data_IF_215094379265
#
_entry.id   IF_215094379265
#
_cell.length_a   1.000
_cell.length_b   1.000
_cell.length_c   1.000
_cell.angle_alpha   90.00
_cell.angle_beta   90.00
_cell.angle_gamma   90.00
#
_symmetry.space_group_name_H-M   'P 1'
#
loop_
_entity.id
_entity.type
_entity.pdbx_description
1 polymer ?
#
# COMPACT_ATOMS: atom_id res chain seq x y z
N UNK A 1 -3.92 -21.52 -17.00
CA UNK A 1 -3.09 -22.09 -15.49
C UNK A 1 -3.09 -20.43 -15.14
N UNK A 2 -4.18 -20.27 -13.84
CA UNK A 2 -4.27 -19.91 -12.84
C UNK A 2 -3.71 -19.39 -11.82
N UNK A 3 -2.63 -18.74 -11.56
CA UNK A 3 -1.64 -18.76 -10.45
C UNK A 3 -1.84 -18.50 -9.16
N UNK A 4 -2.24 -18.64 -7.82
CA UNK A 4 -2.67 -18.23 -6.99
C UNK A 4 -2.10 -16.58 -6.61
N UNK A 5 -3.40 -15.53 -6.67
CA UNK A 5 -3.20 -14.53 -5.66
C UNK A 5 -1.81 -14.37 -4.66
N UNK A 6 -0.95 -14.11 -4.89
CA UNK A 6 0.19 -13.49 -4.18
C UNK A 6 -0.22 -12.64 -3.29
N UNK A 7 -0.87 -13.10 -2.32
CA UNK A 7 -1.18 -12.16 -0.75
C UNK A 7 -0.12 -11.17 -0.97
N UNK A 8 0.03 -10.04 -0.89
CA UNK A 8 1.43 -9.18 -0.18
C UNK A 8 2.12 -9.39 1.55
N UNK A 9 3.28 -9.53 1.48
CA UNK A 9 4.07 -10.35 2.46
C UNK A 9 3.63 -9.02 3.48
N UNK A 10 3.40 -7.87 3.24
CA UNK A 10 3.26 -7.01 4.06
C UNK A 10 1.86 -7.07 4.74
N UNK A 11 0.80 -7.57 4.19
CA UNK A 11 -0.26 -8.11 4.95
C UNK A 11 -0.20 -9.49 5.80
N UNK A 12 0.55 -9.45 5.58
CA UNK A 12 0.46 -10.57 6.61
C UNK A 12 1.23 -10.52 8.01
N UNK A 13 1.55 -9.06 8.61
CA UNK A 13 1.17 -9.08 9.45
C UNK A 13 -0.68 -9.06 9.80
N UNK A 14 -0.90 -9.89 10.52
CA UNK A 14 -1.95 -10.30 10.68
C UNK A 14 -3.02 -8.86 10.48
N UNK A 15 -3.85 -8.75 9.74
CA UNK A 15 -5.24 -7.52 10.06
C UNK A 15 -6.07 -7.72 10.60
N UNK A 16 -6.05 -8.11 12.26
CA UNK A 16 -7.28 -8.49 12.60
C UNK A 16 -6.61 -8.11 14.36
N UNK A 17 -5.13 -8.10 14.27
CA UNK A 17 -4.64 -7.45 15.92
C UNK A 17 -4.63 -6.11 16.23
N UNK A 18 -6.34 -5.31 16.28
CA UNK A 18 -6.18 -4.10 17.50
C UNK A 18 -4.93 -3.86 18.08
N UNK A 19 -4.20 -2.47 17.46
CA UNK A 19 -2.78 -2.09 18.51
C UNK A 19 -1.52 -2.35 17.84
N UNK A 20 -1.57 -3.27 16.58
CA UNK A 20 -0.32 -2.97 15.51
C UNK A 20 0.08 -1.55 15.26
N UNK A 21 1.51 -1.04 15.21
CA UNK A 21 2.04 0.10 14.81
C UNK A 21 2.68 -0.12 13.74
N UNK A 22 2.44 0.04 12.27
CA UNK A 22 3.42 -0.47 10.93
C UNK A 22 3.92 1.16 10.62
N UNK A 23 4.84 0.91 10.20
CA UNK A 23 5.81 1.31 9.29
C UNK A 23 6.70 1.10 8.49
N UNK A 24 7.02 1.58 6.83
CA UNK A 24 7.50 1.10 5.62
C UNK A 24 8.16 1.78 5.29
N UNK A 25 9.62 1.86 4.74
CA UNK A 25 10.40 2.38 3.89
C UNK A 25 10.77 1.55 2.25
N UNK A 26 11.54 2.36 1.70
CA UNK A 26 12.38 2.24 0.95
C UNK A 26 13.66 1.70 1.60
N UNK A 27 14.20 1.02 0.62
CA UNK A 27 15.48 0.05 1.39
C UNK A 27 16.82 -0.24 0.31
N UNK A 28 17.13 0.58 -0.28
CA UNK A 28 17.98 0.00 -1.71
C UNK A 28 16.68 -0.49 -2.70
N UNK A 29 16.93 -1.32 -3.09
CA UNK A 29 15.58 -2.35 -4.61
C UNK A 29 14.65 -3.24 -3.29
N UNK A 30 15.04 -2.70 -2.32
CA UNK A 30 13.69 -3.61 -1.43
C UNK A 30 13.18 -2.53 -0.43
N UNK A 31 11.73 -3.27 -0.01
CA UNK A 31 10.82 -2.18 0.58
C UNK A 31 11.10 -2.95 2.03
N UNK A 32 11.23 -2.14 3.16
CA UNK A 32 11.83 -2.86 4.64
C UNK A 32 10.26 -2.44 5.51
N UNK A 33 9.75 -2.80 6.25
CA UNK A 33 8.64 -2.63 6.90
C UNK A 33 9.38 -3.02 8.67
N UNK A 34 8.58 -2.21 9.51
CA UNK A 34 8.10 -2.62 10.77
C UNK A 34 7.15 -2.80 11.58
N UNK A 35 6.80 -3.73 12.16
CA UNK A 35 5.54 -3.60 12.80
C UNK A 35 6.04 -4.12 14.66
N UNK A 36 5.13 -3.43 15.19
CA UNK A 36 5.53 -3.49 16.39
C UNK A 36 3.79 -4.11 17.43
N UNK A 37 3.99 -4.51 17.95
CA UNK A 37 2.90 -5.86 18.24
C UNK A 37 3.25 -5.33 20.01
N UNK A 38 1.75 -6.20 20.52
CA UNK A 38 2.22 -6.05 22.56
C UNK A 38 3.36 -6.75 22.78
N UNK A 39 3.46 -7.85 22.06
CA UNK A 39 4.57 -9.41 22.56
C UNK A 39 5.93 -9.75 21.54
N UNK A 40 6.09 -8.87 20.34
CA UNK A 40 6.88 -8.81 19.64
C UNK A 40 6.74 -7.38 18.24
N UNK A 41 8.21 -7.95 17.95
CA UNK A 41 8.52 -6.61 16.70
C UNK A 41 8.76 -7.75 15.29
N UNK A 42 8.20 -7.65 14.47
CA UNK A 42 7.96 -8.05 13.06
C UNK A 42 8.80 -7.15 12.16
N UNK A 43 9.97 -7.80 11.16
CA UNK A 43 10.15 -6.64 10.29
C UNK A 43 10.28 -7.98 9.19
N UNK A 44 9.52 -6.95 8.02
CA UNK A 44 9.25 -7.52 6.74
C UNK A 44 10.44 -7.08 5.80
N UNK A 45 11.05 -8.05 4.64
CA UNK A 45 11.32 -7.39 3.71
C UNK A 45 10.93 -7.80 2.36
N UNK A 46 10.17 -6.84 1.05
CA UNK A 46 9.92 -7.61 0.21
C UNK A 46 10.68 -6.86 -1.08
N UNK A 47 11.22 -7.90 -1.92
CA UNK A 47 11.36 -7.63 -3.18
C UNK A 47 10.80 -6.74 -4.30
N UNK A 48 11.26 -6.14 -5.55
CA UNK A 48 11.02 -5.53 -6.51
C UNK A 48 9.91 -6.49 -6.82
N UNK A 49 9.49 -7.71 -6.82
CA UNK A 49 8.48 -8.32 -7.49
C UNK A 49 7.19 -9.06 -6.53
N UNK A 50 7.02 -7.97 -5.32
CA UNK A 50 6.30 -8.39 -4.23
C UNK A 50 6.42 -9.69 -3.88
N UNK A 51 7.79 -10.28 -3.52
CA UNK A 51 7.89 -11.33 -2.86
C UNK A 51 8.79 -11.56 -1.82
N UNK A 52 9.14 -12.41 -0.65
CA UNK A 52 9.70 -12.10 0.26
C UNK A 52 10.90 -12.14 0.16
N UNK A 53 11.88 -11.26 0.82
CA UNK A 53 13.27 -11.85 0.47
C UNK A 53 14.26 -12.61 1.91
N UNK A 54 14.01 -13.99 1.65
CA UNK A 54 14.59 -14.63 2.80
C UNK A 54 15.86 -14.88 3.23
N UNK A 55 16.69 -15.83 4.19
CA UNK A 55 17.89 -15.90 4.12
C UNK A 55 18.44 -14.68 5.06
N UNK A 56 17.98 -13.67 5.26
CA UNK A 56 18.85 -12.05 5.55
C UNK A 56 19.04 -12.61 7.15
N UNK A 57 20.22 -11.73 7.51
CA UNK A 57 20.66 -11.91 9.03
C UNK A 57 19.88 -10.37 9.44
N UNK A 58 18.99 -10.54 10.03
CA UNK A 58 17.52 -9.45 10.86
C UNK A 58 18.09 -9.17 12.50
N UNK A 59 18.15 -8.20 13.08
CA UNK A 59 18.04 -7.97 14.26
C UNK A 59 17.16 -6.79 14.82
N UNK A 60 17.07 -6.89 15.85
CA UNK A 60 16.13 -5.87 16.30
C UNK A 60 16.37 -5.72 17.64
N UNK A 61 16.73 -4.23 18.29
CA UNK A 61 17.32 -3.69 19.49
C UNK A 61 18.80 -4.82 19.83
N UNK A 62 19.84 -5.06 18.66
CA UNK A 62 20.83 -6.02 18.98
C UNK A 62 20.41 -7.43 19.00
N UNK A 63 19.20 -7.89 19.41
CA UNK A 63 18.70 -9.18 19.42
C UNK A 63 18.56 -9.78 18.29
N UNK A 64 18.54 -11.19 17.93
CA UNK A 64 18.32 -12.31 16.46
C UNK A 64 17.35 -12.27 16.57
N UNK A 65 16.48 -11.85 15.34
CA UNK A 65 15.50 -12.41 15.03
C UNK A 65 15.13 -13.99 14.66
N UNK A 66 13.76 -14.19 14.48
CA UNK A 66 13.46 -15.66 14.00
C UNK A 66 13.38 -15.72 12.29
N UNK A 67 12.99 -16.65 11.72
CA UNK A 67 12.15 -16.56 10.64
C UNK A 67 10.76 -17.07 10.86
N UNK A 68 9.63 -16.04 10.05
CA UNK A 68 8.07 -16.80 10.16
C UNK A 68 7.16 -16.66 9.03
N UNK A 69 8.57 -16.80 8.14
CA UNK A 69 7.66 -16.66 6.75
C UNK A 69 8.90 -16.56 5.32
N UNK A 70 8.12 -16.34 4.28
CA UNK A 70 8.82 -15.46 3.12
C UNK A 70 9.05 -14.15 3.44
N UNK A 71 10.31 -13.78 3.68
CA UNK A 71 10.12 -11.72 4.08
C UNK A 71 10.72 -11.68 5.60
N UNK A 72 9.55 -12.68 6.33
CA UNK A 72 9.22 -12.20 8.16
C UNK A 72 10.56 -12.92 8.73
N UNK A 73 10.66 -11.51 9.93
CA UNK A 73 11.40 -11.83 10.67
C UNK A 73 11.07 -11.29 12.01
N UNK A 74 11.11 -11.88 13.00
CA UNK A 74 10.30 -11.48 14.19
C UNK A 74 10.78 -12.01 15.43
N UNK A 75 11.37 -10.66 16.29
CA UNK A 75 11.62 -11.09 17.77
C UNK A 75 10.41 -10.76 18.53
N UNK A 76 10.89 -11.55 19.67
CA UNK A 76 9.30 -11.58 21.20
C UNK A 76 10.33 -10.33 21.75
N UNK A 77 9.55 -9.33 22.13
CA UNK A 77 9.86 -8.14 23.00
C UNK A 77 8.72 -7.63 23.52
N UNK A 78 8.91 -6.97 24.58
CA UNK A 78 7.81 -6.07 25.12
C UNK A 78 7.45 -4.42 24.07
N UNK A 79 6.57 -4.40 23.62
CA UNK A 79 6.48 -2.91 23.08
C UNK A 79 7.02 -1.91 23.23
N UNK A 80 7.91 -2.01 22.55
CA UNK A 80 9.28 -1.29 22.37
C UNK A 80 8.93 0.55 22.42
N UNK A 81 9.13 1.26 22.74
CA UNK A 81 8.94 2.82 22.39
C UNK A 81 9.92 3.57 21.48
N UNK A 82 10.87 2.78 21.05
CA UNK A 82 12.34 2.46 20.25
C UNK A 82 12.18 1.28 19.71
N UNK A 83 12.66 0.98 18.23
CA UNK A 83 13.17 0.26 17.66
C UNK A 83 14.41 0.20 16.92
N UNK A 84 15.20 -0.39 17.02
CA UNK A 84 16.59 -0.82 15.91
C UNK A 84 16.65 -1.41 15.05
N UNK A 85 16.06 -1.62 13.74
CA UNK A 85 16.05 -2.40 12.99
C UNK A 85 17.57 -2.39 12.24
N UNK A 86 18.65 -3.68 12.25
CA UNK A 86 19.23 -4.19 11.37
C UNK A 86 18.98 -5.00 9.93
N UNK A 87 19.58 -4.48 9.22
CA UNK A 87 18.51 -5.61 7.45
C UNK A 87 20.36 -5.26 7.08
N UNK A 88 21.42 -6.72 6.71
CA UNK A 88 22.47 -6.09 6.09
C UNK A 88 23.71 -4.99 6.72
N UNK A 89 23.58 -3.62 5.98
CA UNK A 89 24.42 -2.78 5.77
C UNK A 89 23.34 -1.80 6.86
N UNK A 90 21.98 -1.84 6.46
CA UNK A 90 20.83 -0.74 6.87
C UNK A 90 21.00 -1.03 8.62
N UNK A 91 20.71 0.36 9.44
CA UNK A 91 20.52 0.43 10.26
C UNK A 91 19.05 1.55 10.27
N UNK A 92 18.01 0.88 11.00
CA UNK A 92 16.85 1.64 10.88
C UNK A 92 16.74 2.15 12.08
N UNK A 93 16.61 3.19 12.67
CA UNK A 93 16.08 3.48 14.09
C UNK A 93 14.77 4.39 13.70
N UNK A 94 13.71 3.90 14.74
CA UNK A 94 12.36 4.00 14.84
C UNK A 94 11.73 4.22 15.84
N UNK A 95 11.11 5.12 16.18
CA UNK A 95 10.42 5.41 17.60
C UNK A 95 8.73 5.26 17.06
N UNK A 96 8.27 4.60 17.82
CA UNK A 96 7.27 4.01 17.88
C UNK A 96 6.24 5.20 18.77
N UNK A 97 5.22 5.90 18.22
CA UNK A 97 4.35 6.33 18.78
C UNK A 97 3.30 5.71 19.72
N UNK A 98 2.65 6.70 20.97
CA UNK A 98 1.60 6.39 21.68
C UNK A 98 0.18 6.35 20.23
N UNK A 99 0.03 5.25 19.61
CA UNK A 99 -1.56 5.77 19.29
C UNK A 99 -2.56 4.85 19.80
N UNK A 100 -3.38 5.70 19.37
CA UNK A 100 -5.05 5.28 19.67
C UNK A 100 -5.91 5.00 18.99
N UNK A 101 -6.63 4.18 19.26
CA UNK A 101 -7.83 3.45 18.55
C UNK A 101 -8.50 4.49 17.72
N UNK A 102 -8.36 4.36 16.43
CA UNK A 102 -9.33 4.96 15.12
C UNK A 102 -10.13 4.36 14.75
N UNK A 103 -10.73 2.76 15.16
CA UNK A 103 -11.82 2.32 13.65
C UNK A 103 -13.17 2.95 13.62
N UNK A 104 -13.03 3.93 15.10
CA UNK A 104 -14.31 4.37 14.75
C UNK A 104 -14.43 6.12 13.49
N UNK A 105 -13.08 6.23 13.30
CA UNK A 105 -12.70 7.39 12.56
C UNK A 105 -12.93 6.52 11.32
N UNK A 106 -12.15 5.14 10.79
CA UNK A 106 -11.75 4.43 9.36
C UNK A 106 -13.37 3.89 9.21
N UNK A 107 -14.61 3.84 10.26
CA UNK A 107 -15.44 2.85 9.90
C UNK A 107 -16.37 4.13 9.04
N UNK A 108 -16.41 5.49 9.83
CA UNK A 108 -16.78 7.03 9.88
C UNK A 108 -16.18 6.94 7.88
N UNK A 109 -15.21 7.25 8.02
CA UNK A 109 -13.87 7.20 6.28
C UNK A 109 -15.18 6.45 5.31
N UNK A 110 -15.13 5.06 5.72
CA UNK A 110 -15.52 3.95 4.80
C UNK A 110 -17.25 4.40 4.60
N UNK A 111 -17.99 4.72 5.58
CA UNK A 111 -19.44 4.78 4.86
C UNK A 111 -19.12 6.60 4.30
N UNK A 112 -18.66 7.14 4.38
CA UNK A 112 -18.40 9.04 4.10
C UNK A 112 -18.06 8.18 2.39
N UNK A 113 -16.92 7.75 2.00
CA UNK A 113 -16.75 7.29 0.75
C UNK A 113 -17.73 6.44 -0.30
N UNK A 114 -18.29 5.65 0.87
CA UNK A 114 -19.32 5.01 0.14
C UNK A 114 -20.47 5.54 -0.29
N UNK A 115 -20.77 6.41 0.06
CA UNK A 115 -21.91 8.01 -0.41
C UNK A 115 -21.31 8.86 -1.02
N UNK A 116 -20.65 8.91 -1.76
CA UNK A 116 -19.80 9.67 -2.51
C UNK A 116 -20.41 9.78 -3.63
N UNK A 117 -20.85 10.76 -3.86
CA UNK A 117 -21.47 10.72 -5.93
C UNK A 117 -20.79 11.37 -6.40
N UNK A 118 -19.29 12.34 -5.90
CA UNK A 118 -18.13 12.51 -7.26
C UNK A 118 -17.00 12.29 -6.26
N UNK A 119 -15.89 12.24 -6.80
CA UNK A 119 -14.66 12.69 -5.86
C UNK A 119 -13.31 12.65 -7.04
N UNK A 120 -12.76 13.83 -6.57
CA UNK A 120 -11.50 14.67 -7.42
C UNK A 120 -10.24 14.59 -6.59
N UNK A 121 -9.09 13.54 -7.10
CA UNK A 121 -8.11 13.65 -6.31
C UNK A 121 -6.72 13.87 -7.32
N UNK A 122 -5.24 13.76 -6.32
CA UNK A 122 -4.18 13.81 -7.33
C UNK A 122 -3.23 12.50 -6.92
N UNK A 123 -2.78 11.84 -8.01
CA UNK A 123 -2.31 10.40 -7.52
C UNK A 123 -0.44 10.59 -7.19
N UNK A 124 0.39 10.43 -7.14
CA UNK A 124 1.41 10.54 -7.23
C UNK A 124 2.21 8.65 -7.24
N UNK A 125 2.43 8.36 -7.89
CA UNK A 125 2.94 6.85 -8.09
C UNK A 125 4.34 6.76 -8.60
N UNK A 126 5.04 6.72 -7.77
CA UNK A 126 6.64 5.98 -7.94
C UNK A 126 7.06 4.50 -7.88
N UNK A 127 8.07 4.24 -8.46
CA UNK A 127 8.94 3.21 -8.53
C UNK A 127 9.91 3.48 -7.46
N UNK A 128 10.62 4.56 -7.36
CA UNK A 128 11.71 5.35 -7.18
C UNK A 128 11.54 6.70 -7.14
N UNK A 129 12.83 7.17 -5.88
CA UNK A 129 12.80 8.34 -6.22
C UNK A 129 12.84 9.29 -7.14
N UNK A 130 13.00 8.87 -8.30
CA UNK A 130 12.85 9.61 -9.81
C UNK A 130 12.26 9.18 -10.90
N UNK A 131 11.96 7.63 -10.75
CA UNK A 131 10.88 7.16 -11.75
C UNK A 131 9.07 7.02 -10.76
N UNK A 132 8.16 8.64 -11.37
CA UNK A 132 7.13 8.92 -10.41
C UNK A 132 6.79 9.61 -11.85
N UNK A 133 4.85 9.09 -11.60
CA UNK A 133 3.58 9.44 -12.33
C UNK A 133 2.75 10.11 -11.30
N UNK A 134 2.43 11.23 -12.04
CA UNK A 134 1.66 12.35 -11.46
C UNK A 134 0.36 12.53 -12.30
N UNK A 135 -0.53 11.82 -11.47
CA UNK A 135 -2.10 11.84 -12.18
C UNK A 135 -3.42 12.74 -11.25
N UNK A 136 -4.21 13.05 -12.50
CA UNK A 136 -5.41 14.13 -11.48
C UNK A 136 -6.21 13.48 -12.17
N UNK A 137 -7.14 12.87 -10.76
CA UNK A 137 -8.37 11.76 -11.32
C UNK A 137 -9.71 12.44 -10.93
N UNK A 138 -10.85 12.12 -11.92
CA UNK A 138 -12.29 12.76 -11.30
C UNK A 138 -13.21 11.04 -11.21
N UNK A 139 -13.63 10.87 -10.50
CA UNK A 139 -14.92 9.73 -10.28
C UNK A 139 -16.24 10.70 -9.90
N UNK A 140 -17.13 10.08 -10.57
CA UNK A 140 -18.61 10.16 -10.63
C UNK A 140 -19.65 8.94 -10.56
N UNK A 141 -20.16 9.05 -9.78
CA UNK A 141 -21.13 8.23 -9.77
C UNK A 141 -22.21 7.81 -10.88
N UNK A 142 -22.77 6.53 -11.34
CA UNK A 142 -22.39 5.35 -11.17
C UNK A 142 -20.78 4.82 -11.68
N UNK A 143 -20.70 5.13 -12.93
CA UNK A 143 -20.10 4.76 -13.71
C UNK A 143 -18.92 5.47 -14.42
N UNK A 144 -18.95 6.72 -14.38
CA UNK A 144 -17.43 7.99 -14.89
C UNK A 144 -16.87 7.95 -14.09
N UNK A 145 -15.03 7.83 -15.10
CA UNK A 145 -14.11 7.92 -14.44
C UNK A 145 -12.94 8.97 -15.41
N UNK A 146 -12.42 10.01 -15.08
CA UNK A 146 -11.73 11.02 -15.63
C UNK A 146 -10.31 11.14 -15.77
N UNK A 147 -9.21 11.02 -16.14
CA UNK A 147 -7.70 11.14 -15.60
C UNK A 147 -7.39 11.72 -16.84
N UNK A 148 -6.28 12.42 -16.38
CA UNK A 148 -5.20 13.07 -16.93
C UNK A 148 -3.58 12.85 -16.12
N UNK A 149 -2.65 12.09 -16.53
CA UNK A 149 -1.26 12.08 -16.31
C UNK A 149 -0.39 13.04 -16.78
N UNK A 150 0.57 13.52 -16.03
CA UNK A 150 1.32 14.70 -16.18
C UNK A 150 2.33 14.50 -17.28
N UNK A 151 2.30 15.12 -18.31
CA UNK A 151 2.90 14.73 -19.28
C UNK A 151 2.89 13.57 -20.50
N UNK A 152 1.60 12.82 -19.95
CA UNK A 152 1.17 11.54 -20.32
C UNK A 152 -0.33 11.67 -20.88
N UNK A 153 -0.56 10.11 -20.50
CA UNK A 153 -1.75 9.74 -21.81
C UNK A 153 -3.06 10.60 -20.67
N UNK A 154 -4.53 10.62 -21.25
CA UNK A 154 -5.62 10.75 -19.95
C UNK A 154 -6.83 10.10 -20.81
N UNK A 155 -7.64 9.90 -19.81
CA UNK A 155 -8.39 9.06 -20.24
C UNK A 155 -9.99 9.45 -19.84
N UNK A 156 -11.17 9.09 -20.62
CA UNK A 156 -12.22 9.11 -19.75
C UNK A 156 -12.96 7.88 -20.27
N UNK A 157 -13.90 7.75 -19.14
CA UNK A 157 -15.29 6.80 -19.13
C UNK A 157 -16.07 6.99 -19.09
N UNK A 158 -17.08 7.06 -19.62
CA UNK A 158 -18.81 7.27 -19.59
C UNK A 158 -19.39 5.96 -19.67
N UNK A 159 -19.81 5.35 -18.65
CA UNK A 159 -20.64 3.95 -18.87
C UNK A 159 -19.78 3.04 -19.30
N UNK A 160 -20.12 2.50 -20.83
CA UNK A 160 -19.71 1.70 -21.32
C UNK A 160 -18.23 2.11 -22.36
N UNK A 161 -18.27 3.46 -22.42
CA UNK A 161 -17.62 3.90 -23.48
C UNK A 161 -16.14 4.48 -22.51
N UNK A 162 -15.13 4.18 -23.26
CA UNK A 162 -13.64 4.77 -22.94
C UNK A 162 -12.83 5.17 -24.11
N UNK A 163 -12.65 6.33 -23.83
CA UNK A 163 -11.71 7.35 -24.77
C UNK A 163 -10.34 7.52 -24.22
N UNK A 164 -9.24 7.24 -24.65
CA UNK A 164 -8.10 7.22 -24.34
C UNK A 164 -7.03 8.74 -25.26
N UNK A 165 -6.65 9.34 -24.79
CA UNK A 165 -5.82 10.53 -25.29
C UNK A 165 -4.37 10.38 -25.35
N UNK A 166 -3.51 10.04 -25.99
CA UNK A 166 -1.86 10.02 -25.89
C UNK A 166 -1.45 11.63 -26.15
N UNK A 167 -0.17 12.21 -25.60
CA UNK A 167 0.17 13.45 -25.56
C UNK A 167 0.20 13.90 -26.96
N UNK A 168 -0.69 15.17 -27.11
CA UNK A 168 -0.47 16.08 -28.01
C UNK A 168 -1.29 15.04 -29.03
N UNK A 169 -1.66 14.13 -28.96
CA UNK A 169 -2.89 13.60 -29.86
C UNK A 169 -4.05 14.07 -29.70
N UNK A 170 -4.82 13.24 -30.36
CA UNK A 170 -6.26 13.19 -30.34
C UNK A 170 -7.29 12.24 -29.64
N UNK A 171 -8.31 12.92 -28.84
CA UNK A 171 -9.40 11.17 -28.40
C UNK A 171 -9.61 10.13 -29.34
N UNK A 172 -9.65 9.07 -28.83
CA UNK A 172 -9.71 7.82 -29.41
C UNK A 172 -10.67 6.93 -28.63
N UNK A 173 -11.45 6.12 -29.11
CA UNK A 173 -11.76 5.41 -28.56
C UNK A 173 -11.70 4.20 -28.58
N UNK A 174 -11.18 3.28 -27.49
CA UNK A 174 -11.03 2.32 -26.62
C UNK A 174 -11.64 1.32 -26.23
N UNK A 175 -11.18 -0.02 -26.49
CA UNK A 175 -11.58 -0.87 -25.75
C UNK A 175 -11.86 -0.91 -24.04
N UNK A 176 -13.39 -0.74 -23.88
CA UNK A 176 -13.76 -1.02 -22.45
C UNK A 176 -14.31 -2.48 -21.89
N UNK A 177 -13.01 -3.23 -21.35
CA UNK A 177 -13.72 -4.41 -21.17
C UNK A 177 -14.29 -4.99 -19.55
N UNK A 178 -13.80 -3.77 -18.58
CA UNK A 178 -14.52 -4.28 -17.06
C UNK A 178 -15.40 -2.64 -16.91
N UNK A 179 -16.56 -3.11 -16.81
CA UNK A 179 -17.45 -2.11 -16.21
C UNK A 179 -17.31 -0.90 -14.79
N UNK A 180 -17.04 -0.08 -14.78
CA UNK A 180 -16.39 0.73 -14.16
C UNK A 180 -17.55 0.76 -13.03
N UNK A 181 -17.07 1.30 -12.12
CA UNK A 181 -17.95 1.09 -10.66
C UNK A 181 -17.17 1.99 -9.76
N UNK A 182 -17.38 3.49 -9.63
CA UNK A 182 -16.98 4.37 -8.82
C UNK A 182 -17.67 5.52 -8.22
N UNK A 183 -17.43 6.33 -7.29
CA UNK A 183 -16.48 6.58 -6.59
C UNK A 183 -16.26 5.15 -5.77
N UNK A 184 -15.36 4.20 -5.19
CA UNK A 184 -15.36 3.15 -4.15
C UNK A 184 -14.13 2.97 -3.37
N UNK A 185 -14.14 2.59 -2.22
CA UNK A 185 -13.02 2.89 -1.38
C UNK A 185 -11.70 2.35 -1.91
N UNK A 186 -10.83 2.48 -1.77
CA UNK A 186 -9.17 1.64 -2.17
C UNK A 186 -8.83 0.39 -1.25
N UNK A 187 -9.39 0.25 -0.37
CA UNK A 187 -9.54 -1.02 0.60
C UNK A 187 -10.94 -1.60 0.22
N UNK A 188 -10.59 -2.87 0.63
CA UNK A 188 -11.87 -3.89 0.86
C UNK A 188 -12.72 -3.90 1.65
N UNK A 189 -11.39 -3.89 3.06
CA UNK A 189 -12.61 -3.30 4.19
C UNK A 189 -11.87 -2.71 5.14
N UNK A 190 -12.71 -2.39 6.01
CA UNK A 190 -12.25 -1.88 7.02
C UNK A 190 -10.56 -2.06 8.37
N UNK A 191 -10.64 -3.27 7.60
CA UNK A 191 -9.52 -4.18 8.40
C UNK A 191 -8.21 -3.62 7.46
N UNK A 192 -7.98 -3.69 6.31
CA UNK A 192 -7.19 -3.68 5.28
C UNK A 192 -7.06 -1.88 5.40
N UNK A 193 -7.32 -1.18 5.51
CA UNK A 193 -7.18 0.04 5.99
C UNK A 193 -5.95 0.46 6.96
#
# INVERSE_FOLDING_TARGET
>A
MEGPEGRCPLAAVEAGRAHTWLRAREDGPDALAVAVAKSFVQVSVVGQQGTGVSGLAVTVNGGRTAPCGPGCYRATTSRPRVVDVRVGGTLWHVRVPTTRDASDLVTRVDRVWRTLRSLSFSERLGSDATHVVISEWRAVAPNRIAYTIRGGYSAVIVGTRRWDKAPHGRWLESAQTVPVKQPVPVWQAVADA
#
